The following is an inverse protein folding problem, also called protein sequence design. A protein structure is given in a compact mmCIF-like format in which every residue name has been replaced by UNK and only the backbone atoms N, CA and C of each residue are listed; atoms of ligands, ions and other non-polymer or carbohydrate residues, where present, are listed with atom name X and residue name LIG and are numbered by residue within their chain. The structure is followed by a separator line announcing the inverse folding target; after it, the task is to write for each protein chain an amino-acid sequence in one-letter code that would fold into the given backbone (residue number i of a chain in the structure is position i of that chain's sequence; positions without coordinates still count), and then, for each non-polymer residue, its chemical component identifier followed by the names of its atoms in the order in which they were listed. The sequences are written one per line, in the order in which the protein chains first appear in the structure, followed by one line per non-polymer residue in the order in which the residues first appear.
data_IF_543018867708
#
_entry.id   IF_543018867708
#
_cell.length_a   1.000
_cell.length_b   1.000
_cell.length_c   1.000
_cell.angle_alpha   90.00
_cell.angle_beta   90.00
_cell.angle_gamma   90.00
#
_symmetry.space_group_name_H-M   'P 1'
#
loop_
_entity.id
_entity.type
_entity.pdbx_description
1 polymer ?
#
# COMPACT_ATOMS: atom_id res chain seq x y z
N UNK A 1 -9.68 5.68 -2.80
CA UNK A 1 -8.66 4.85 -2.87
C UNK A 1 -7.80 6.58 -2.36
N UNK A 2 -7.02 6.12 -1.26
CA UNK A 2 -5.97 7.39 -1.45
C UNK A 2 -4.77 7.15 -2.32
N UNK A 3 -5.08 8.56 -2.72
CA UNK A 3 -3.80 8.93 -4.28
C UNK A 3 -2.75 9.65 -3.66
N UNK A 4 -1.52 9.16 -3.23
CA UNK A 4 -0.78 10.29 -2.96
C UNK A 4 0.18 10.66 -4.81
N UNK A 5 -0.87 11.77 -4.91
CA UNK A 5 -0.36 12.50 -6.36
C UNK A 5 0.07 13.81 -6.17
N UNK A 6 0.17 15.05 -7.04
CA UNK A 6 0.52 16.42 -7.16
C UNK A 6 -0.85 16.91 -6.11
N UNK A 7 -2.10 16.43 -6.32
CA UNK A 7 -3.35 16.95 -5.66
C UNK A 7 -3.19 16.41 -3.99
N UNK A 8 -2.86 15.48 -3.76
CA UNK A 8 -1.89 15.49 -1.95
C UNK A 8 -0.75 16.74 -2.12
N UNK A 9 -0.12 17.23 -2.81
CA UNK A 9 0.56 18.11 -2.41
C UNK A 9 0.19 19.23 -2.27
N UNK A 10 -0.55 19.33 -3.17
CA UNK A 10 -1.04 20.36 -3.28
C UNK A 10 -2.01 21.02 -1.96
N UNK A 11 -3.00 19.75 -1.36
CA UNK A 11 -3.44 19.95 -0.42
C UNK A 11 -2.40 20.07 1.03
N UNK A 12 -1.39 20.04 0.93
CA UNK A 12 -0.51 20.06 1.89
C UNK A 12 -0.04 21.33 1.60
N UNK A 13 0.04 22.23 0.78
CA UNK A 13 0.33 23.51 -0.03
C UNK A 13 2.32 23.28 -0.59
N UNK A 14 2.40 21.93 -0.83
CA UNK A 14 3.94 21.66 -1.21
C UNK A 14 3.92 21.61 -3.07
N UNK A 15 2.82 22.48 -3.24
CA UNK A 15 2.41 22.75 -4.81
C UNK A 15 3.72 23.57 -5.37
N UNK A 16 4.49 24.44 -4.43
CA UNK A 16 5.63 25.31 -4.71
C UNK A 16 7.09 24.56 -4.85
N UNK A 17 7.03 22.98 -4.49
CA UNK A 17 8.16 22.58 -4.83
C UNK A 17 7.95 22.44 -5.98
N UNK A 18 9.62 22.18 -6.87
CA UNK A 18 9.74 21.82 -8.09
C UNK A 18 9.33 20.26 -8.54
N UNK A 19 9.26 19.98 -9.69
CA UNK A 19 8.39 18.98 -10.07
C UNK A 19 9.49 17.01 -9.93
N UNK A 20 10.52 17.67 -9.82
CA UNK A 20 11.89 16.29 -9.26
C UNK A 20 11.48 16.15 -7.94
N UNK A 21 11.34 17.49 -7.02
CA UNK A 21 11.43 16.94 -5.39
C UNK A 21 10.12 16.57 -5.23
N UNK A 22 8.77 17.03 -5.77
CA UNK A 22 7.70 16.32 -5.39
C UNK A 22 7.55 14.77 -6.10
N UNK A 23 8.46 14.30 -7.24
CA UNK A 23 8.66 13.01 -7.27
C UNK A 23 9.19 12.25 -6.29
N UNK A 24 10.27 12.95 -5.88
CA UNK A 24 11.15 12.27 -5.25
C UNK A 24 10.52 12.15 -3.71
N UNK A 25 9.76 13.21 -3.18
CA UNK A 25 8.85 13.17 -1.98
C UNK A 25 7.93 12.27 -1.95
N UNK A 26 7.14 12.21 -3.41
CA UNK A 26 5.93 11.30 -3.46
C UNK A 26 6.63 9.97 -2.61
N UNK A 27 7.28 9.36 -3.62
CA UNK A 27 8.29 8.31 -3.32
C UNK A 27 8.43 7.99 -2.22
N UNK A 28 9.29 9.15 -1.04
CA UNK A 28 9.47 8.99 -0.08
C UNK A 28 8.24 8.60 1.17
N UNK A 29 7.16 9.38 0.78
CA UNK A 29 5.90 9.07 1.62
C UNK A 29 5.07 7.61 1.23
N UNK A 30 5.68 7.42 -0.24
CA UNK A 30 4.89 5.76 -0.49
C UNK A 30 5.71 4.73 0.70
N UNK A 31 7.18 4.99 0.30
CA UNK A 31 8.21 4.19 1.36
C UNK A 31 7.67 4.20 2.59
N UNK A 32 7.82 5.30 3.23
CA UNK A 32 7.25 5.83 4.62
C UNK A 32 6.07 5.02 4.92
N UNK A 33 4.77 5.02 4.53
CA UNK A 33 3.45 4.33 4.22
C UNK A 33 3.53 3.01 4.43
N UNK A 34 4.25 2.42 3.44
CA UNK A 34 4.46 0.59 3.05
C UNK A 34 4.89 0.39 4.48
N UNK A 35 6.24 1.40 4.62
CA UNK A 35 6.93 0.39 5.83
C UNK A 35 6.16 0.46 7.04
N UNK A 36 5.28 1.77 7.78
CA UNK A 36 4.75 2.40 8.55
C UNK A 36 3.27 1.13 8.48
N UNK A 37 2.98 1.04 7.32
CA UNK A 37 1.38 0.21 7.34
C UNK A 37 1.94 -0.96 7.50
N UNK A 38 2.89 -1.67 6.99
CA UNK A 38 3.95 -3.11 7.07
C UNK A 38 3.86 -3.13 9.07
N UNK A 39 4.43 -2.33 9.46
CA UNK A 39 4.76 -2.75 10.99
C UNK A 39 3.25 -2.24 11.89
N UNK A 40 2.63 -1.88 11.36
CA UNK A 40 1.28 -1.72 12.75
C UNK A 40 0.56 -2.46 11.92
N UNK A 41 0.58 -3.16 10.56
CA UNK A 41 -0.36 -4.63 10.36
C UNK A 41 0.45 -5.82 10.59
N UNK A 42 1.60 -5.90 11.27
CA UNK A 42 2.06 -7.39 12.00
C UNK A 42 1.88 -7.11 13.01
N UNK A 43 1.74 -5.44 13.79
CA UNK A 43 1.23 -5.94 15.63
C UNK A 43 -0.03 -6.65 15.48
N UNK A 44 0.26 -7.67 16.67
CA UNK A 44 -1.15 -8.48 16.61
C UNK A 44 -1.35 -9.78 15.38
N UNK A 45 -0.15 -9.78 14.14
CA UNK A 45 -0.49 -11.18 13.80
C UNK A 45 0.79 -12.12 14.05
N UNK A 46 0.10 -13.64 13.99
CA UNK A 46 1.38 -14.58 14.45
C UNK A 46 2.07 -14.76 13.86
N UNK A 47 3.16 -15.15 13.91
CA UNK A 47 4.45 -15.47 13.09
C UNK A 47 4.07 -16.18 11.83
N UNK A 48 3.22 -17.19 11.93
CA UNK A 48 2.60 -17.70 11.10
C UNK A 48 1.68 -17.08 9.99
N UNK A 49 1.20 -15.93 10.73
CA UNK A 49 0.33 -15.16 9.56
C UNK A 49 1.34 -14.02 9.34
N UNK A 50 2.43 -13.80 9.70
CA UNK A 50 3.67 -12.75 8.93
C UNK A 50 4.15 -13.50 8.00
N UNK A 51 4.30 -14.92 8.17
CA UNK A 51 4.70 -15.43 6.91
C UNK A 51 3.72 -15.94 5.74
N UNK A 52 3.22 -16.19 5.75
CA UNK A 52 1.64 -15.54 4.61
C UNK A 52 1.97 -14.94 4.22
N UNK A 53 1.66 -13.60 4.82
CA UNK A 53 1.68 -12.53 4.10
C UNK A 53 2.67 -12.48 3.55
N UNK A 54 3.98 -12.43 4.05
CA UNK A 54 5.44 -12.11 3.38
C UNK A 54 5.43 -13.02 2.27
N UNK A 55 4.98 -14.04 2.24
CA UNK A 55 5.02 -14.82 1.07
C UNK A 55 4.63 -14.45 -0.40
N UNK A 56 3.11 -13.29 -0.12
CA UNK A 56 2.10 -12.68 -1.15
C UNK A 56 2.95 -11.59 -1.19
N UNK A 57 3.94 -10.72 -0.51
CA UNK A 57 4.44 -9.62 -1.04
C UNK A 57 5.57 -9.78 -1.95
N UNK A 58 6.47 -11.35 -1.46
CA UNK A 58 7.76 -12.11 -2.36
C UNK A 58 6.73 -12.19 -3.31
N UNK A 59 5.83 -12.78 -3.61
CA UNK A 59 5.30 -13.07 -4.24
C UNK A 59 5.58 -14.79 -5.02
N UNK A 60 5.55 -15.33 -3.60
CA UNK A 60 5.85 -16.74 -3.68
C UNK A 60 4.53 -17.63 -4.63
N UNK A 61 5.47 -17.91 -5.79
CA UNK A 61 4.11 -18.84 -6.81
C UNK A 61 3.40 -19.72 -5.84
N UNK A 62 4.22 -20.50 -5.37
CA UNK A 62 3.55 -21.94 -4.79
C UNK A 62 2.52 -21.89 -3.74
N UNK A 63 3.02 -20.38 -2.51
CA UNK A 63 2.95 -20.29 -1.89
C UNK A 63 1.15 -19.25 -1.74
N UNK A 64 1.43 -18.33 -2.67
CA UNK A 64 0.40 -17.54 -3.58
C UNK A 64 -1.09 -18.32 -4.11
N UNK A 65 -0.81 -19.70 -4.86
CA UNK A 65 -1.43 -20.08 -5.56
C UNK A 65 -1.81 -21.38 -4.70
N UNK A 66 -1.41 -21.80 -4.21
CA UNK A 66 -1.46 -22.84 -2.52
C UNK A 66 -2.71 -21.90 -1.97
N UNK A 67 -2.54 -20.81 -0.99
CA UNK A 67 -3.52 -20.26 -0.62
C UNK A 67 -4.79 -20.03 -1.51
N UNK A 68 -5.07 -19.49 -2.94
CA UNK A 68 -5.89 -19.08 -3.39
C UNK A 68 -6.53 -20.67 -3.52
N UNK A 69 -6.15 -21.16 -3.96
CA UNK A 69 -7.04 -22.74 -4.26
C UNK A 69 -7.56 -22.70 -3.10
N UNK A 70 -7.08 -23.26 -1.57
CA UNK A 70 -7.18 -23.37 -0.56
C UNK A 70 -8.56 -22.55 -0.16
N UNK A 71 -8.53 -21.01 -0.17
CA UNK A 71 -8.83 -20.22 0.46
C UNK A 71 -10.23 -19.48 -0.70
N UNK A 72 -10.16 -19.56 -1.65
CA UNK A 72 -11.18 -18.74 -2.92
C UNK A 72 -10.68 -19.72 -4.29
N UNK A 73 -10.89 -20.68 -4.11
CA UNK A 73 -10.90 -21.70 -5.57
C UNK A 73 -12.01 -21.12 -6.45
N UNK A 74 -12.70 -20.67 -6.37
CA UNK A 74 -13.54 -20.20 -7.47
C UNK A 74 -13.64 -18.36 -7.86
N UNK A 75 -12.05 -17.95 -6.92
CA UNK A 75 -11.17 -16.77 -7.25
C UNK A 75 -12.13 -15.88 -8.87
N UNK A 76 -11.43 -16.91 -10.03
CA UNK A 76 -11.75 -16.29 -10.69
C UNK A 76 -13.35 -15.32 -11.52
N UNK A 77 -14.23 -16.08 -10.84
CA UNK A 77 -15.74 -15.36 -10.70
C UNK A 77 -15.52 -14.33 -9.71
N UNK A 78 -14.91 -14.10 -8.58
CA UNK A 78 -14.91 -13.12 -7.50
C UNK A 78 -15.05 -12.01 -8.06
N UNK A 79 -15.70 -11.04 -7.50
CA UNK A 79 -15.77 -9.39 -7.96
C UNK A 79 -14.31 -9.07 -7.89
N UNK A 80 -13.53 -8.92 -6.75
CA UNK A 80 -12.79 -8.21 -6.38
C UNK A 80 -11.41 -8.68 -7.44
N UNK A 81 -11.13 -10.01 -7.90
CA UNK A 81 -10.47 -10.33 -8.71
C UNK A 81 -10.69 -9.66 -10.31
N UNK A 82 -11.47 -9.98 -10.62
CA UNK A 82 -12.12 -8.93 -11.43
C UNK A 82 -11.90 -7.87 -11.77
N UNK A 83 -12.33 -6.97 -10.74
CA UNK A 83 -11.99 -5.83 -10.40
C UNK A 83 -10.30 -5.19 -10.67
N UNK A 84 -9.64 -6.24 -9.75
CA UNK A 84 -8.19 -6.30 -9.74
C UNK A 84 -8.09 -6.36 -11.18
N UNK A 85 -8.10 -7.06 -12.06
CA UNK A 85 -7.46 -7.50 -13.24
C UNK A 85 -8.11 -6.37 -14.35
N UNK A 86 -9.34 -5.71 -14.42
CA UNK A 86 -9.64 -4.59 -15.04
C UNK A 86 -8.93 -3.48 -14.25
N UNK A 87 -8.64 -3.27 -13.50
CA UNK A 87 -7.49 -1.93 -13.02
C UNK A 87 -6.18 -2.14 -13.72
N UNK A 88 -5.93 -3.50 -13.35
CA UNK A 88 -4.15 -3.68 -13.71
C UNK A 88 -3.92 -3.22 -15.00
N UNK A 89 -2.49 -2.34 -14.82
CA UNK A 89 -1.47 -2.09 -15.64
C UNK A 89 -1.38 -2.93 -16.98
N UNK A 90 -1.64 -3.17 -18.33
CA UNK A 90 -1.71 -3.72 -19.80
C UNK A 90 0.07 -4.87 -19.21
N UNK A 91 -0.61 -5.87 -19.46
CA UNK A 91 0.82 -6.94 -19.55
C UNK A 91 1.23 -7.18 -17.74
N UNK A 92 0.01 -6.55 -16.71
CA UNK A 92 0.34 -7.35 -15.62
C UNK A 92 0.53 -8.85 -15.34
N UNK A 93 1.12 -9.76 -14.87
CA UNK A 93 1.66 -10.62 -14.89
C UNK A 93 0.26 -11.43 -13.82
N UNK A 94 0.25 -12.98 -14.27
CA UNK A 94 -0.95 -13.67 -13.60
C UNK A 94 -0.64 -13.87 -12.14
N UNK A 95 0.54 -14.23 -11.69
CA UNK A 95 1.67 -14.35 -10.29
C UNK A 95 1.11 -12.88 -9.88
N UNK A 96 1.56 -11.94 -10.37
CA UNK A 96 1.37 -10.54 -9.23
C UNK A 96 -0.04 -10.14 -9.34
N UNK A 97 -1.60 -10.47 -10.24
CA UNK A 97 -2.55 -10.10 -9.69
C UNK A 97 -2.68 -11.16 -8.93
N UNK A 98 -2.75 -12.26 -8.92
CA UNK A 98 -3.10 -13.39 -7.97
C UNK A 98 -2.13 -13.07 -6.38
N UNK A 99 -1.26 -12.45 -6.47
CA UNK A 99 -0.50 -12.07 -4.97
C UNK A 99 -1.21 -10.89 -4.38
N UNK A 100 -1.85 -9.75 -5.34
CA UNK A 100 -2.62 -8.83 -4.87
C UNK A 100 -3.84 -9.28 -4.27
N UNK A 101 -4.84 -9.67 -5.08
CA UNK A 101 -6.24 -10.48 -4.84
C UNK A 101 -5.75 -11.40 -3.32
N UNK A 102 -4.70 -12.31 -3.41
CA UNK A 102 -4.54 -12.68 -2.21
C UNK A 102 -4.45 -11.84 -0.93
N UNK A 103 -3.61 -10.97 -0.87
CA UNK A 103 -3.07 -10.16 -0.20
C UNK A 103 -4.22 -9.31 0.89
N UNK A 104 -5.09 -8.87 -0.59
CA UNK A 104 -6.41 -8.07 -0.10
C UNK A 104 -7.38 -9.12 0.79
N UNK A 105 -7.47 -10.05 0.34
CA UNK A 105 -8.24 -11.06 0.66
C UNK A 105 -8.09 -11.54 1.82
N UNK A 106 -6.91 -11.90 2.17
CA UNK A 106 -5.83 -12.54 3.20
C UNK A 106 -6.42 -11.04 4.30
N UNK A 107 -5.99 -10.08 4.21
CA UNK A 107 -5.77 -8.77 5.21
C UNK A 107 -7.54 -8.41 5.36
N UNK A 108 -8.69 -8.99 4.39
CA UNK A 108 -9.96 -8.78 4.75
C UNK A 108 -11.02 -9.62 6.08
N UNK A 109 -9.70 -10.65 5.95
CA UNK A 109 -9.72 -12.13 6.85
C UNK A 109 -9.30 -11.82 8.29
N UNK A 110 -7.77 -11.40 8.20
CA UNK A 110 -7.25 -11.32 9.50
C UNK A 110 -7.37 -9.99 10.02
N UNK A 111 -7.51 -8.95 9.01
CA UNK A 111 -6.96 -7.33 9.55
C UNK A 111 -8.38 -6.57 8.88
N UNK A 112 -9.38 -7.17 9.38
CA UNK A 112 -10.83 -6.23 9.17
C UNK A 112 -10.75 -4.56 9.41
N UNK A 113 -9.94 -4.22 10.23
CA UNK A 113 -9.27 -2.74 10.21
C UNK A 113 -8.34 -2.51 9.85
N UNK A 114 -7.73 -3.17 8.45
CA UNK A 114 -6.84 -2.50 7.62
C UNK A 114 -6.81 -1.51 6.79
N UNK A 115 -7.86 -0.88 6.65
CA UNK A 115 -8.41 0.18 5.53
C UNK A 115 -8.49 1.33 7.02
N UNK A 116 -8.41 1.24 8.35
CA UNK A 116 -8.17 1.94 9.61
C UNK A 116 -6.86 2.11 9.75
N UNK A 117 -5.80 1.43 9.56
CA UNK A 117 -4.50 1.32 9.67
C UNK A 117 -3.97 2.07 9.25
N UNK A 118 -4.31 1.62 7.72
CA UNK A 118 -3.95 2.68 6.37
C UNK A 118 -4.24 4.01 6.43
N UNK A 119 -5.61 4.61 6.72
CA UNK A 119 -5.94 5.68 7.12
C UNK A 119 -5.25 6.43 8.18
N UNK A 120 -5.25 5.62 9.50
CA UNK A 120 -4.72 6.08 10.10
C UNK A 120 -3.41 6.71 10.19
N UNK A 121 -2.62 5.65 9.72
CA UNK A 121 -1.13 5.72 9.46
C UNK A 121 -0.75 7.26 8.47
N UNK A 122 -1.91 7.02 7.35
CA UNK A 122 -1.25 8.05 6.19
C UNK A 122 -2.24 9.60 6.64
N UNK A 123 -2.77 9.65 7.66
CA UNK A 123 -3.03 11.05 8.62
C UNK A 123 -2.08 11.26 9.79
N UNK A 124 -1.44 10.19 10.08
CA UNK A 124 -0.43 10.44 10.93
C UNK A 124 0.96 11.09 10.11
N UNK A 125 1.14 10.75 9.17
CA UNK A 125 1.94 11.14 7.77
C UNK A 125 1.87 12.34 7.51
N UNK A 126 0.85 12.62 7.09
CA UNK A 126 0.10 14.02 6.69
C UNK A 126 0.06 14.79 7.71
N UNK A 127 0.30 15.11 8.96
CA UNK A 127 0.36 15.58 10.30
C UNK A 127 1.70 16.39 10.42
N UNK A 128 2.47 15.06 10.38
CA UNK A 128 4.19 15.19 10.61
C UNK A 128 4.68 16.03 9.22
N UNK A 129 4.00 16.16 7.97
CA UNK A 129 4.88 16.64 6.67
C UNK A 129 4.27 18.19 7.24
N UNK A 130 2.93 18.64 7.59
CA UNK A 130 2.26 19.87 7.82
C UNK A 130 3.18 20.43 8.73
N UNK A 131 3.45 19.59 9.99
CA UNK A 131 4.14 20.30 11.16
C UNK A 131 5.97 20.87 10.89
N UNK A 132 6.38 19.71 9.85
CA UNK A 132 7.71 19.97 9.13
C UNK A 132 7.70 20.63 7.59
N UNK A 133 6.26 21.56 7.71
CA UNK A 133 6.43 21.45 6.06
C UNK A 133 7.36 23.04 5.57
N UNK A 134 7.60 24.11 7.00
CA UNK A 134 8.53 25.09 6.87
C UNK A 134 9.93 24.17 6.65
N UNK A 135 10.48 23.42 7.13
CA UNK A 135 11.73 23.01 7.14
C UNK A 135 11.65 22.44 5.45
N UNK A 136 11.00 21.61 5.40
CA UNK A 136 10.59 20.82 3.50
C UNK A 136 10.66 21.68 2.64
N UNK A 137 9.89 23.12 2.98
CA UNK A 137 10.24 24.51 1.91
C UNK A 137 11.49 25.40 2.00
N UNK A 138 11.95 25.81 3.07
CA UNK A 138 12.46 26.13 3.21
C UNK A 138 13.80 25.90 3.33
N UNK A 139 14.51 24.78 3.65
CA UNK A 139 15.85 23.89 3.92
C UNK A 139 16.73 24.26 2.24
N UNK A 140 15.99 24.90 1.24
CA UNK A 140 16.55 26.04 0.30
C UNK A 140 17.85 26.67 0.39
N UNK A 141 17.72 27.61 1.86
CA UNK A 141 18.80 28.05 2.21
C UNK A 141 19.68 27.80 3.46
N UNK A 142 20.97 27.06 2.73
CA UNK A 142 21.79 27.36 3.34
C UNK A 142 23.09 27.00 2.55
#
# INVERSE_FOLDING_TARGET
MFQLDDQFLKDLGLDQMPEEQREAFLAHIYSELELRVGVRLSDGLSDEQLGEFESFVDRKEDKVRGWVQANTPDYLNDEAYKQLKDNAPDGADELTLLAEYASLKWLGMNRPNYRDVVAKVLEELKKEILANKDAIVGGQEA
#
